data_IF_812389397346
#
_entry.id   IF_812389397346
#
_cell.length_a   1.000
_cell.length_b   1.000
_cell.length_c   1.000
_cell.angle_alpha   90.00
_cell.angle_beta   90.00
_cell.angle_gamma   90.00
#
_symmetry.space_group_name_H-M   'P 1'
#
loop_
_entity.id
_entity.type
_entity.pdbx_description
1 polymer ?
#
# COMPACT_ATOMS: atom_id res chain seq x y z
N UNK A 1 -6.48 16.71 3.07
CA UNK A 1 -6.90 17.24 4.84
C UNK A 1 -5.74 15.96 5.88
N UNK A 2 -5.62 17.03 6.95
CA UNK A 2 -4.23 16.27 7.74
C UNK A 2 -4.33 14.83 7.44
N UNK A 3 -5.78 14.06 7.78
CA UNK A 3 -5.93 12.26 7.64
C UNK A 3 -5.28 11.30 6.63
N UNK A 4 -5.51 12.45 5.34
CA UNK A 4 -4.78 11.47 3.53
C UNK A 4 -3.33 11.49 4.52
N UNK A 5 -2.43 12.87 4.60
CA UNK A 5 -1.16 13.14 4.53
C UNK A 5 -0.77 11.93 5.88
N UNK A 6 -1.33 11.44 6.74
CA UNK A 6 -1.24 10.78 7.92
C UNK A 6 -1.42 9.07 7.69
N UNK A 7 -2.55 9.03 6.68
CA UNK A 7 -2.46 7.65 6.31
C UNK A 7 -1.74 7.28 5.33
N UNK A 8 -1.12 8.23 4.46
CA UNK A 8 -0.16 7.47 3.20
C UNK A 8 1.38 7.77 4.31
N UNK A 9 1.57 8.53 5.21
CA UNK A 9 2.87 8.11 5.90
C UNK A 9 2.87 6.54 6.83
N UNK A 10 1.50 6.53 7.58
CA UNK A 10 1.60 5.37 8.02
C UNK A 10 1.59 4.06 7.30
N UNK A 11 1.47 4.27 5.67
CA UNK A 11 1.42 3.25 4.97
C UNK A 11 2.74 2.70 4.66
N UNK A 12 3.84 4.22 4.80
CA UNK A 12 5.19 3.63 4.00
C UNK A 12 5.85 3.41 5.51
N UNK A 13 5.00 3.85 6.77
CA UNK A 13 6.44 3.33 8.07
C UNK A 13 5.75 1.66 8.28
N UNK A 14 4.68 1.15 7.78
CA UNK A 14 4.46 -0.31 7.38
C UNK A 14 5.24 -1.12 6.46
N UNK A 15 5.50 -0.31 5.26
CA UNK A 15 5.90 -0.74 4.55
C UNK A 15 7.57 -0.95 4.78
N UNK A 16 8.05 -0.24 5.54
CA UNK A 16 9.39 0.07 5.98
C UNK A 16 9.60 -1.31 6.63
N UNK A 17 8.55 -1.61 7.94
CA UNK A 17 9.05 -2.32 8.47
C UNK A 17 8.67 -3.93 7.53
N UNK A 18 8.14 -4.23 6.72
CA UNK A 18 8.00 -5.39 5.89
C UNK A 18 9.29 -5.31 5.08
N UNK A 19 10.07 -4.43 4.44
CA UNK A 19 10.95 -4.56 4.25
C UNK A 19 12.68 -4.82 5.02
N UNK A 20 12.11 -4.29 6.20
CA UNK A 20 13.48 -4.81 6.86
C UNK A 20 13.69 -6.35 7.23
N UNK A 21 12.30 -6.89 6.99
CA UNK A 21 12.80 -8.84 7.00
C UNK A 21 12.72 -8.97 5.67
N UNK A 22 12.13 -8.66 4.82
CA UNK A 22 12.03 -8.70 3.15
C UNK A 22 13.58 -8.93 2.76
N UNK A 23 14.68 -8.00 3.14
CA UNK A 23 15.68 -8.30 2.76
C UNK A 23 16.81 -9.56 3.38
N UNK A 24 16.03 -10.42 4.25
CA UNK A 24 16.30 -11.91 4.11
C UNK A 24 16.07 -12.55 3.68
N UNK A 25 15.27 -12.27 2.40
CA UNK A 25 14.88 -13.19 1.25
C UNK A 25 13.84 -14.18 2.03
N UNK A 26 13.35 -15.18 0.52
CA UNK A 26 12.43 -15.76 0.28
C UNK A 26 13.04 -17.00 1.45
N UNK A 27 13.83 -18.00 1.11
CA UNK A 27 14.11 -18.80 2.72
C UNK A 27 14.24 -18.42 3.92
N UNK A 28 14.49 -16.97 4.15
CA UNK A 28 14.37 -16.82 5.55
C UNK A 28 12.94 -16.72 5.55
N UNK A 29 12.20 -16.01 5.03
CA UNK A 29 10.49 -16.21 5.22
C UNK A 29 9.71 -17.35 5.19
N UNK A 30 10.52 -18.60 4.60
CA UNK A 30 9.51 -19.87 4.44
C UNK A 30 9.89 -20.94 5.62
N UNK A 31 11.04 -20.50 6.44
CA UNK A 31 11.57 -20.85 7.57
C UNK A 31 10.67 -20.49 8.61
N UNK A 32 10.28 -19.06 9.07
CA UNK A 32 10.26 -18.37 10.14
C UNK A 32 9.10 -17.88 10.30
N UNK A 33 7.93 -18.43 11.10
CA UNK A 33 6.87 -17.85 11.14
C UNK A 33 6.50 -16.81 11.60
N UNK A 34 7.60 -16.71 12.57
CA UNK A 34 7.20 -14.87 13.10
C UNK A 34 7.92 -14.21 12.09
N UNK A 35 8.81 -14.31 10.87
CA UNK A 35 8.84 -13.00 10.04
C UNK A 35 7.48 -13.21 9.21
N UNK A 36 6.90 -14.22 8.68
CA UNK A 36 5.24 -14.57 8.11
C UNK A 36 4.25 -14.15 8.82
N UNK A 37 4.05 -14.19 10.01
CA UNK A 37 3.35 -12.93 10.54
C UNK A 37 3.22 -11.64 10.91
N UNK A 38 4.68 -11.28 10.82
CA UNK A 38 5.34 -9.64 10.41
C UNK A 38 4.66 -9.24 9.14
N UNK A 39 5.13 -9.97 8.03
CA UNK A 39 4.55 -9.74 6.98
C UNK A 39 2.95 -9.49 6.78
N UNK A 40 2.42 -10.18 7.12
CA UNK A 40 0.98 -10.44 7.71
C UNK A 40 0.55 -9.07 8.08
N UNK A 41 0.76 -9.15 9.11
CA UNK A 41 0.61 -8.01 10.02
C UNK A 41 0.34 -6.98 9.31
N UNK A 42 1.82 -6.41 8.79
CA UNK A 42 2.09 -5.02 8.28
C UNK A 42 1.68 -5.12 6.68
N UNK A 43 0.89 -6.62 6.10
CA UNK A 43 0.07 -5.64 4.97
C UNK A 43 -1.53 -5.43 4.98
N UNK A 44 -1.48 -5.93 6.45
CA UNK A 44 -3.29 -5.45 6.84
C UNK A 44 -3.10 -4.29 7.39
N UNK A 45 -1.90 -3.66 7.67
CA UNK A 45 -2.02 -2.41 8.97
C UNK A 45 -1.96 -1.49 7.08
N UNK A 46 -0.74 -1.93 5.99
CA UNK A 46 -1.20 -0.65 4.41
C UNK A 46 -2.72 -1.44 4.37
N UNK A 47 -3.40 -2.11 4.13
CA UNK A 47 -4.44 -2.04 3.50
C UNK A 47 -6.12 -1.07 4.55
N UNK A 48 -5.83 -1.09 5.85
CA UNK A 48 -6.27 -0.50 6.67
C UNK A 48 -6.02 1.12 6.54
N UNK A 49 -5.34 1.73 6.31
CA UNK A 49 -4.69 2.77 6.40
C UNK A 49 -5.19 3.33 4.48
N UNK A 50 -4.80 2.45 4.03
CA UNK A 50 -5.37 2.55 2.20
C UNK A 50 -7.20 2.67 2.42
N UNK A 51 -7.42 2.39 3.49
CA UNK A 51 -9.00 2.37 3.00
C UNK A 51 -9.81 4.03 4.22
N UNK A 52 -8.82 3.94 4.33
CA UNK A 52 -8.97 5.35 5.46
C UNK A 52 -8.87 6.38 4.38
N UNK A 53 -8.20 6.41 3.07
CA UNK A 53 -7.96 7.30 2.85
C UNK A 53 -8.98 7.99 1.97
N UNK A 54 -9.34 9.58 1.51
CA UNK A 54 -10.63 9.74 1.02
C UNK A 54 -10.41 9.25 -0.81
N UNK A 55 -11.49 9.25 -0.94
CA UNK A 55 -12.41 8.88 -2.10
C UNK A 55 -11.52 10.07 -3.33
N UNK A 56 -11.12 11.45 -2.74
CA UNK A 56 -10.44 12.35 -3.39
C UNK A 56 -9.34 11.79 -3.87
N UNK A 57 -8.51 11.91 -2.75
CA UNK A 57 -7.32 11.62 -3.06
C UNK A 57 -6.76 10.32 -4.13
N UNK A 58 -7.75 8.97 -3.68
CA UNK A 58 -7.90 7.90 -4.39
C UNK A 58 -7.86 8.24 -6.17
N UNK A 59 -8.99 8.91 -6.32
CA UNK A 59 -9.60 9.30 -7.66
C UNK A 59 -8.47 10.29 -8.23
N UNK A 60 -7.65 11.12 -7.87
CA UNK A 60 -6.18 11.75 -8.15
C UNK A 60 -5.57 10.86 -8.76
N UNK A 61 -5.31 9.68 -7.95
CA UNK A 61 -4.34 9.04 -8.43
C UNK A 61 -4.52 7.47 -8.68
N UNK A 62 -4.96 7.00 -10.04
CA UNK A 62 -5.88 6.57 -10.59
C UNK A 62 -4.68 5.08 -10.66
N UNK A 63 -3.54 5.76 -11.18
CA UNK A 63 -2.55 4.70 -11.16
C UNK A 63 -1.87 4.03 -10.56
N UNK A 64 -2.64 3.99 -8.73
CA UNK A 64 -2.41 3.46 -7.98
C UNK A 64 -3.35 2.32 -7.91
N UNK A 65 -3.27 0.66 -7.70
CA UNK A 65 -4.50 -0.34 -7.38
C UNK A 65 -5.09 -0.36 -5.92
N UNK A 66 -5.63 0.65 -6.06
CA UNK A 66 -6.44 1.07 -4.89
C UNK A 66 -7.16 -0.18 -4.35
N UNK A 67 -8.35 -0.77 -4.67
CA UNK A 67 -8.85 -2.26 -4.67
C UNK A 67 -7.82 -2.72 -4.06
N UNK A 68 -6.98 -3.25 -4.84
CA UNK A 68 -5.68 -4.44 -4.47
C UNK A 68 -5.47 -4.14 -3.24
N UNK A 69 -4.87 -2.60 -3.14
CA UNK A 69 -4.15 -2.48 -1.39
C UNK A 69 -4.79 -2.59 -0.25
N UNK A 70 -6.30 -1.98 -0.91
CA UNK A 70 -7.07 -1.90 0.41
C UNK A 70 -7.75 -3.67 0.77
N UNK A 71 -7.38 -4.16 -0.14
CA UNK A 71 -7.84 -5.85 -0.29
C UNK A 71 -6.76 -6.41 0.42
N UNK A 72 -5.40 -5.70 1.14
CA UNK A 72 -4.72 -6.44 1.53
C UNK A 72 -4.89 -6.74 3.25
N UNK A 73 -5.84 -6.27 3.98
CA UNK A 73 -6.00 -5.94 4.87
C UNK A 73 -7.06 -7.10 5.50
N UNK A 74 -7.59 -7.98 4.23
CA UNK A 74 -8.48 -8.96 4.14
C UNK A 74 -7.68 -10.46 4.31
N UNK A 75 -6.37 -10.53 4.53
CA UNK A 75 -5.47 -11.44 4.25
C UNK A 75 -5.71 -12.29 5.80
N UNK A 76 -5.97 -11.65 7.04
CA UNK A 76 -6.33 -12.39 8.37
C UNK A 76 -7.64 -12.64 8.36
N UNK A 77 -8.03 -11.62 7.88
CA UNK A 77 -10.08 -11.58 8.00
C UNK A 77 -10.04 -12.63 7.43
N UNK A 78 -10.41 -12.79 6.12
CA UNK A 78 -10.59 -14.26 5.23
C UNK A 78 -9.76 -15.22 4.85
N UNK A 79 -8.73 -15.16 5.72
CA UNK A 79 -7.64 -16.54 5.12
C UNK A 79 -7.15 -17.37 6.37
N UNK A 80 -7.59 -16.92 7.69
CA UNK A 80 -6.85 -17.44 8.88
C UNK A 80 -6.32 -18.84 8.66
N UNK A 81 -7.08 -20.24 8.41
CA UNK A 81 -6.50 -21.08 8.19
C UNK A 81 -6.19 -21.40 6.64
N UNK A 82 -6.16 -20.07 5.72
CA UNK A 82 -6.30 -20.55 4.27
C UNK A 82 -5.00 -19.36 4.06
N UNK A 83 -4.24 -18.92 5.17
CA UNK A 83 -3.44 -18.24 4.05
C UNK A 83 -2.37 -18.14 3.30
N UNK A 84 -2.76 -17.59 1.70
CA UNK A 84 -1.10 -18.60 0.79
C UNK A 84 -0.31 -18.05 1.46
N UNK A 85 0.81 -18.35 1.69
CA UNK A 85 2.37 -17.41 1.64
C UNK A 85 2.73 -17.21 0.80
N UNK A 86 2.74 -17.94 -0.51
CA UNK A 86 3.32 -17.99 -1.70
C UNK A 86 2.50 -16.32 -2.21
N UNK A 87 1.28 -15.97 -1.85
CA UNK A 87 0.57 -15.32 -2.34
C UNK A 87 1.44 -14.15 -1.44
N UNK A 88 1.99 -13.91 -0.49
CA UNK A 88 1.90 -13.31 0.64
C UNK A 88 3.55 -12.60 0.08
N UNK A 89 4.13 -13.31 -0.26
CA UNK A 89 6.16 -13.36 -0.34
C UNK A 89 5.95 -12.33 -1.75
N UNK A 90 4.86 -12.80 -2.57
CA UNK A 90 5.02 -12.19 -4.04
C UNK A 90 4.28 -11.02 -3.75
N UNK A 91 3.55 -10.77 -3.38
CA UNK A 91 3.00 -9.40 -2.62
C UNK A 91 4.44 -8.21 -1.85
N UNK A 92 5.18 -8.82 -1.29
CA UNK A 92 5.95 -8.41 -0.52
C UNK A 92 7.46 -7.94 -1.27
N UNK A 93 7.10 -8.85 -2.25
CA UNK A 93 8.65 -8.83 -2.91
C UNK A 93 8.36 -7.78 -4.65
N UNK A 94 7.23 -7.87 -5.11
CA UNK A 94 6.67 -7.36 -6.46
C UNK A 94 5.80 -6.05 -5.79
N UNK A 95 4.71 -6.08 -5.10
CA UNK A 95 3.83 -5.05 -5.20
C UNK A 95 3.94 -4.32 -4.00
N UNK A 96 4.52 -4.07 -2.95
CA UNK A 96 4.82 -3.57 -1.84
C UNK A 96 5.95 -2.38 -2.35
N UNK A 97 7.49 -2.77 -3.27
CA UNK A 97 8.45 -2.00 -3.83
C UNK A 97 7.55 -1.19 -4.70
N UNK A 98 6.76 -1.37 -5.37
CA UNK A 98 5.63 -0.08 -6.92
C UNK A 98 4.83 0.35 -5.01
N UNK A 99 3.88 -0.06 -4.58
CA UNK A 99 3.55 0.68 -3.84
C UNK A 99 4.08 2.11 -3.04
N UNK A 100 5.30 1.33 -2.55
CA UNK A 100 6.12 2.66 -1.85
C UNK A 100 6.55 3.42 -3.04
N UNK A 101 7.46 3.70 -3.92
CA UNK A 101 7.39 4.33 -4.84
C UNK A 101 5.96 5.34 -5.13
N UNK A 102 4.91 5.06 -5.30
CA UNK A 102 3.74 5.21 -5.61
C UNK A 102 3.44 6.48 -4.81
N UNK A 103 3.30 6.00 -3.29
CA UNK A 103 3.25 6.54 -2.20
C UNK A 103 4.03 7.99 -2.11
N UNK A 104 5.43 7.52 -2.02
CA UNK A 104 6.49 8.67 -1.65
C UNK A 104 6.27 9.52 -2.73
N UNK A 105 5.64 9.29 -4.13
CA UNK A 105 5.69 10.17 -4.99
C UNK A 105 4.42 11.15 -4.70
N UNK A 106 3.54 10.82 -3.89
CA UNK A 106 2.19 11.16 -3.93
C UNK A 106 2.37 12.26 -2.85
N UNK A 107 3.42 11.86 -1.52
CA UNK A 107 3.77 12.78 -0.38
C UNK A 107 4.95 13.95 -0.99
N UNK A 108 5.78 13.59 -2.20
CA UNK A 108 6.48 14.56 -2.79
C UNK A 108 5.54 16.00 -3.33
N UNK A 109 4.22 15.53 -3.74
CA UNK A 109 3.23 16.88 -4.22
C UNK A 109 2.85 17.08 -3.25
N UNK A 110 2.20 16.38 -2.08
CA UNK A 110 1.19 17.26 -1.33
C UNK A 110 2.62 17.92 -0.34
N UNK A 111 3.50 17.28 0.00
CA UNK A 111 4.77 18.29 0.98
C UNK A 111 4.97 19.74 -0.45
N UNK A 112 4.93 19.61 -1.16
CA UNK A 112 4.93 20.70 -1.79
C UNK A 112 3.73 21.69 -2.26
N UNK A 113 2.68 21.69 -1.28
CA UNK A 113 1.78 22.24 -1.08
C UNK A 113 1.06 22.87 -2.13
N UNK A 114 1.31 22.35 -3.14
CA UNK A 114 0.78 23.27 -4.54
C UNK A 114 -0.76 22.10 -5.23
N UNK A 115 -1.54 22.52 -4.99
CA UNK A 115 -3.07 21.58 -5.43
C UNK A 115 -2.63 21.41 -6.98
N UNK A 116 -3.30 20.42 -7.56
CA UNK A 116 -2.84 19.93 -8.98
C UNK A 116 -3.55 20.91 -9.18
N UNK A 117 -2.91 21.15 -11.34
CA UNK A 117 -3.22 22.11 -11.87
C UNK A 117 -4.78 21.56 -12.68
N UNK A 118 -5.40 22.73 -13.30
CA UNK A 118 -7.03 21.84 -14.13
C UNK A 118 -6.77 20.99 -14.89
N UNK A 119 -5.45 20.86 -15.75
CA UNK A 119 -4.68 20.14 -16.97
C UNK A 119 -4.88 18.36 -15.95
N UNK A 120 -4.07 19.04 -14.86
CA UNK A 120 -3.71 17.29 -14.08
C UNK A 120 -5.23 16.86 -13.41
N UNK A 121 -5.94 17.98 -12.94
CA UNK A 121 -7.07 17.47 -12.68
C UNK A 121 -8.24 16.30 -13.94
N UNK A 122 -7.97 16.99 -14.78
CA UNK A 122 -9.02 16.97 -15.81
C UNK A 122 -8.01 15.19 -16.60
N UNK A 123 -6.93 15.26 -16.78
CA UNK A 123 -6.26 13.76 -17.22
C UNK A 123 -6.37 13.13 -16.14
N UNK A 124 -6.43 13.36 -14.50
CA UNK A 124 -6.47 11.92 -13.59
C UNK A 124 -8.06 11.53 -13.79
N UNK A 125 -9.11 12.73 -14.23
CA UNK A 125 -10.41 12.13 -14.86
C UNK A 125 -10.55 11.18 -15.97
N UNK A 126 -9.46 11.41 -17.18
CA UNK A 126 -9.49 10.50 -18.15
C UNK A 126 -8.70 9.40 -17.92
N UNK A 127 -8.48 8.88 -17.00
CA UNK A 127 -7.50 7.93 -16.98
C UNK A 127 -8.49 7.01 -15.69
N UNK A 128 -9.23 7.54 -14.99
CA UNK A 128 -10.29 6.34 -14.44
C UNK A 128 -11.39 6.04 -15.37
N UNK A 129 -11.43 4.87 -15.36
CA UNK A 129 -12.61 4.07 -15.95
C UNK A 129 -13.91 4.03 -15.17
N UNK A 130 -14.79 4.67 -15.78
CA UNK A 130 -16.00 4.57 -15.30
C UNK A 130 -16.65 3.14 -15.07
#
# INVERSE_FOLDING_TARGET
MRDDRARLEDILRAIASIARYAERGRTAFDRDELVQSWMIYHLTLVGEAAARLSLALRDHHPGVPWPRVIGMRNVLVHGYFAIDLEEVWVTVERRVPTLRRQIETILRGETSGRPPSVSERRRAYQLTPR
#
